data_IF_663099083515
#
_entry.id   IF_663099083515
#
_cell.length_a   1.000
_cell.length_b   1.000
_cell.length_c   1.000
_cell.angle_alpha   90.00
_cell.angle_beta   90.00
_cell.angle_gamma   90.00
#
_symmetry.space_group_name_H-M   'P 1'
#
loop_
_entity.id
_entity.type
_entity.pdbx_description
1 polymer ?
#
# COMPACT_ATOMS: atom_id res chain seq x y z
N UNK A 1 -8.80 8.55 2.65
CA UNK A 1 -7.45 8.05 3.56
C UNK A 1 -6.95 6.99 3.03
N UNK A 2 -5.56 6.86 3.22
CA UNK A 2 -4.77 6.25 2.34
C UNK A 2 -3.67 4.99 3.38
N UNK A 3 -3.79 4.48 2.53
CA UNK A 3 -3.31 2.89 3.26
C UNK A 3 -2.21 2.24 2.65
N UNK A 4 -1.24 1.66 3.50
CA UNK A 4 -0.03 1.07 2.92
C UNK A 4 -0.21 -0.41 3.56
N UNK A 5 -0.10 -1.25 1.87
CA UNK A 5 -0.59 -2.83 3.10
C UNK A 5 0.66 -3.41 2.38
N UNK A 6 0.83 -4.40 2.89
CA UNK A 6 2.63 -5.41 2.73
C UNK A 6 1.66 -6.83 2.83
N UNK A 7 2.80 -7.65 1.60
CA UNK A 7 2.66 -9.11 1.67
C UNK A 7 3.79 -9.51 1.57
N UNK A 8 4.46 -10.01 2.71
CA UNK A 8 5.58 -10.31 2.95
C UNK A 8 5.90 -11.76 2.12
N UNK A 9 4.45 -12.82 1.47
CA UNK A 9 4.77 -14.15 0.93
C UNK A 9 4.66 -13.40 -0.64
N UNK A 10 4.34 -12.80 -1.04
CA UNK A 10 3.99 -12.19 -2.41
C UNK A 10 4.90 -11.33 -3.00
N UNK A 11 6.35 -10.52 -1.41
CA UNK A 11 7.01 -9.57 -1.93
C UNK A 11 6.36 -8.36 -2.72
N UNK A 12 5.53 -7.81 -1.87
CA UNK A 12 4.28 -6.73 -2.52
C UNK A 12 4.13 -5.84 -1.78
N UNK A 13 4.05 -4.67 -1.80
CA UNK A 13 3.64 -3.54 -0.84
C UNK A 13 2.43 -2.52 -2.28
N UNK A 14 1.40 -2.56 -0.97
CA UNK A 14 0.12 -2.05 -2.31
C UNK A 14 0.13 -0.46 -1.38
N UNK A 15 -0.33 0.72 -2.11
CA UNK A 15 -1.00 2.00 -1.49
C UNK A 15 -2.22 1.98 -2.20
N UNK A 16 -3.35 1.84 -1.12
CA UNK A 16 -4.50 2.05 -1.52
C UNK A 16 -5.57 3.59 -0.59
N UNK A 17 -6.25 4.14 -1.70
CA UNK A 17 -7.18 4.86 -0.88
C UNK A 17 -9.00 4.24 -1.08
N UNK A 18 -8.81 2.81 -1.46
CA UNK A 18 -9.98 2.07 -1.89
C UNK A 18 -10.38 1.67 -0.61
N UNK A 19 -11.38 1.38 -0.19
CA UNK A 19 -12.42 0.82 0.98
C UNK A 19 -12.30 -1.00 0.55
N UNK A 20 -12.39 -1.11 -0.41
CA UNK A 20 -12.70 -2.50 -1.16
C UNK A 20 -11.25 -3.62 -1.07
N UNK A 21 -10.42 -2.76 -0.79
CA UNK A 21 -8.86 -3.38 -1.07
C UNK A 21 -8.49 -3.84 0.42
N UNK A 22 -9.34 -3.33 1.58
CA UNK A 22 -9.56 -3.72 2.93
C UNK A 22 -9.53 -5.38 3.11
N UNK A 23 -10.45 -6.21 1.43
CA UNK A 23 -10.70 -7.85 1.95
C UNK A 23 -9.13 -7.77 1.71
N UNK A 24 -8.06 -7.58 1.60
CA UNK A 24 -7.15 -8.04 1.28
C UNK A 24 -5.94 -8.51 2.50
N UNK A 25 -6.89 -7.68 3.51
CA UNK A 25 -6.28 -8.19 5.21
C UNK A 25 -6.81 -9.61 5.15
N UNK A 26 -8.00 -10.43 4.82
CA UNK A 26 -8.14 -11.35 5.08
C UNK A 26 -7.28 -12.43 4.55
N UNK A 27 -7.28 -12.20 3.12
CA UNK A 27 -5.97 -12.79 2.19
C UNK A 27 -4.69 -12.45 2.38
N UNK A 28 -4.43 -12.65 3.67
CA UNK A 28 -3.20 -12.42 4.35
C UNK A 28 -1.99 -11.16 4.04
N UNK A 29 -2.29 -10.27 3.63
CA UNK A 29 -2.22 -8.86 4.00
C UNK A 29 -1.73 -8.20 5.05
N UNK A 30 -0.97 -7.28 5.54
CA UNK A 30 -0.87 -6.59 6.63
C UNK A 30 -1.06 -5.06 6.62
N UNK A 31 -1.76 -4.45 7.07
CA UNK A 31 -1.43 -2.90 7.57
C UNK A 31 -0.62 -2.36 7.93
N UNK A 32 0.27 -1.92 6.87
CA UNK A 32 1.44 -1.18 7.60
C UNK A 32 1.33 -0.04 7.80
N UNK A 33 0.32 1.20 7.53
CA UNK A 33 0.11 2.29 8.39
C UNK A 33 -1.56 2.76 7.57
N UNK A 34 -1.09 4.32 7.92
CA UNK A 34 -2.74 5.03 7.15
C UNK A 34 -2.52 6.48 7.40
N UNK A 35 -2.46 7.28 6.51
CA UNK A 35 -1.83 8.56 5.83
C UNK A 35 -3.20 9.38 5.32
N UNK A 36 -3.23 10.09 6.09
CA UNK A 36 -4.20 11.12 5.32
C UNK A 36 -4.25 11.60 3.59
N UNK A 37 -2.68 11.92 3.21
CA UNK A 37 -2.44 12.32 1.77
C UNK A 37 -2.01 10.61 1.52
N UNK A 38 -1.83 10.64 -0.37
CA UNK A 38 -1.62 10.13 -1.02
C UNK A 38 0.05 9.94 -0.67
N UNK A 39 0.54 11.06 -1.17
CA UNK A 39 2.18 11.44 -0.71
C UNK A 39 2.45 10.84 0.29
N UNK A 40 2.11 11.14 1.17
CA UNK A 40 3.14 10.63 2.60
C UNK A 40 2.99 9.08 2.85
N UNK A 41 1.58 7.97 2.06
CA UNK A 41 1.53 6.72 1.93
C UNK A 41 2.48 6.07 1.24
N UNK A 42 2.36 6.75 0.06
CA UNK A 42 3.38 6.30 -1.26
C UNK A 42 4.77 6.59 -0.54
N UNK A 43 5.32 7.60 0.39
CA UNK A 43 6.99 7.96 0.83
C UNK A 43 6.89 6.59 1.49
N UNK A 44 5.93 5.69 2.17
CA UNK A 44 6.60 4.92 3.20
C UNK A 44 6.43 3.81 2.88
N UNK A 45 5.49 3.21 1.51
CA UNK A 45 5.09 2.70 1.09
C UNK A 45 6.76 2.30 -0.25
N UNK A 46 7.42 3.35 -0.36
CA UNK A 46 8.12 3.73 -1.80
C UNK A 46 9.95 2.67 -0.45
N UNK A 47 9.77 3.42 0.45
CA UNK A 47 11.10 3.19 1.80
C UNK A 47 11.14 1.64 2.25
N UNK A 48 9.80 0.92 2.22
CA UNK A 48 9.31 -0.48 2.61
C UNK A 48 9.91 -0.99 1.44
N UNK A 49 9.33 -1.17 -0.04
CA UNK A 49 9.71 -1.46 -0.99
C UNK A 49 11.34 -1.71 -1.11
N UNK A 50 11.83 -1.08 -0.96
CA UNK A 50 13.28 -0.76 -1.10
C UNK A 50 14.29 -1.37 -0.29
N UNK A 51 13.86 -1.08 0.89
CA UNK A 51 14.61 -1.73 2.22
C UNK A 51 14.58 -3.34 2.60
N UNK A 52 13.64 -3.73 1.52
CA UNK A 52 13.36 -5.25 1.31
C UNK A 52 13.16 -5.82 0.16
N UNK A 53 13.26 -5.29 -1.10
CA UNK A 53 12.92 -5.50 -2.62
C UNK A 53 11.60 -5.87 -2.91
N UNK A 54 10.63 -5.63 -2.83
CA UNK A 54 9.51 -5.56 -2.81
C UNK A 54 8.67 -5.13 -4.17
N UNK A 55 7.81 -5.12 -4.96
CA UNK A 55 7.03 -4.44 -5.85
C UNK A 55 6.23 -3.47 -5.20
N UNK A 56 6.25 -1.87 -5.47
CA UNK A 56 5.32 -1.65 -4.82
C UNK A 56 4.58 -0.96 -6.58
N UNK A 57 2.64 -1.40 -5.78
CA UNK A 57 1.52 -1.04 -6.22
C UNK A 57 1.23 -0.14 -6.14
N UNK A 58 0.51 0.55 -6.58
CA UNK A 58 -0.27 1.70 -6.49
C UNK A 58 -1.44 2.19 -7.58
N UNK A 59 -2.85 2.69 -7.23
CA UNK A 59 -3.57 3.21 -8.41
C UNK A 59 -3.22 4.59 -8.82
N UNK A 60 -3.04 5.03 -10.21
CA UNK A 60 -3.57 6.10 -10.24
C UNK A 60 -4.74 6.44 -10.02
N UNK A 61 -5.02 7.74 -9.31
CA UNK A 61 -5.99 8.36 -8.97
C UNK A 61 -6.52 8.78 -10.35
N UNK A 62 -7.41 8.54 -11.46
CA UNK A 62 -7.87 9.37 -12.25
C UNK A 62 -7.89 10.84 -11.49
N UNK A 63 -6.63 11.74 -12.23
CA UNK A 63 -7.41 13.59 -11.72
C UNK A 63 -8.46 13.51 -12.31
N UNK A 64 -10.00 13.36 -11.68
CA UNK A 64 -11.37 14.15 -11.84
C UNK A 64 -11.23 15.70 -12.14
#
# INVERSE_FOLDING_TARGET
MFRVLINRGLWRVLVTGKEEDLDLLEEGWELAGEYKRWRDAYRVALRLADAHEYVLEWYLEEVA
#
